data_IF_153260208002
#
_entry.id   IF_153260208002
#
_cell.length_a   1.000
_cell.length_b   1.000
_cell.length_c   1.000
_cell.angle_alpha   90.00
_cell.angle_beta   90.00
_cell.angle_gamma   90.00
#
_symmetry.space_group_name_H-M   'P 1'
#
loop_
_entity.id
_entity.type
_entity.pdbx_description
1 polymer ?
#
# COMPACT_ATOMS: atom_id res chain seq x y z
N UNK A 1 12.81 -26.94 2.97
CA UNK A 1 12.23 -25.81 1.81
C UNK A 1 10.81 -25.32 2.58
N UNK A 2 10.43 -23.90 2.56
CA UNK A 2 9.81 -23.04 3.35
C UNK A 2 8.38 -23.35 2.72
N UNK A 3 6.84 -23.74 2.94
CA UNK A 3 5.92 -24.08 2.77
C UNK A 3 5.44 -22.66 2.42
N UNK A 4 4.85 -22.67 0.65
CA UNK A 4 4.27 -21.63 0.37
C UNK A 4 3.19 -20.68 1.23
N UNK A 5 3.33 -19.21 1.54
CA UNK A 5 2.23 -19.25 2.51
C UNK A 5 0.81 -18.85 2.08
N UNK A 6 -0.46 -19.42 2.47
CA UNK A 6 -1.83 -19.75 2.01
C UNK A 6 -2.27 -18.28 2.64
N UNK A 7 -3.24 -17.67 1.97
CA UNK A 7 -4.40 -16.67 2.54
C UNK A 7 -5.45 -16.90 3.27
N UNK A 8 -5.90 -16.47 4.49
CA UNK A 8 -6.65 -16.91 5.16
C UNK A 8 -6.99 -15.66 5.97
N UNK A 9 -8.74 -15.40 5.43
CA UNK A 9 -9.27 -14.49 5.71
C UNK A 9 -9.43 -14.66 7.34
N UNK A 10 -9.99 -15.61 7.79
CA UNK A 10 -10.03 -15.77 9.25
C UNK A 10 -8.23 -15.46 10.00
N UNK A 11 -7.46 -15.31 9.42
CA UNK A 11 -6.41 -14.51 10.09
C UNK A 11 -6.65 -13.22 10.49
N UNK A 12 -5.21 -12.72 11.43
CA UNK A 12 -5.38 -11.41 11.84
C UNK A 12 -4.88 -11.07 10.67
N UNK A 13 -5.29 -10.11 10.21
CA UNK A 13 -4.80 -9.13 8.59
C UNK A 13 -4.82 -7.73 9.18
N UNK A 14 -3.45 -7.05 8.68
CA UNK A 14 -3.42 -5.64 8.77
C UNK A 14 -4.29 -4.93 7.51
N UNK A 15 -4.36 -3.67 7.55
CA UNK A 15 -5.15 -3.01 6.86
C UNK A 15 -4.28 -2.16 6.25
N UNK A 16 -3.59 -1.60 5.42
CA UNK A 16 -3.05 -0.72 4.32
C UNK A 16 -3.31 0.02 3.41
N UNK A 17 -4.14 1.45 4.21
CA UNK A 17 -5.12 2.12 3.54
C UNK A 17 -3.83 3.34 2.76
N UNK A 18 -4.16 3.56 1.29
CA UNK A 18 -3.47 4.59 0.64
C UNK A 18 -4.08 5.32 -0.73
N UNK A 19 -3.76 6.41 -1.22
CA UNK A 19 -3.24 6.37 -2.98
C UNK A 19 -2.65 6.18 -3.89
N UNK A 20 -1.65 5.06 -3.30
CA UNK A 20 -0.64 4.84 -3.71
C UNK A 20 -0.38 5.38 -5.37
N UNK A 21 0.15 6.67 -5.50
CA UNK A 21 0.61 7.36 -6.75
C UNK A 21 1.48 7.71 -7.04
N UNK A 22 2.44 7.57 -7.30
CA UNK A 22 2.67 5.32 -6.96
C UNK A 22 2.70 5.13 -6.04
N UNK A 23 3.09 3.54 -5.98
CA UNK A 23 3.39 2.54 -4.48
C UNK A 23 5.32 2.67 -5.27
N UNK A 24 5.98 3.11 -3.99
CA UNK A 24 7.17 3.54 -4.09
C UNK A 24 7.77 2.47 -3.45
N UNK A 25 9.11 2.86 -2.91
CA UNK A 25 10.05 1.85 -2.46
C UNK A 25 9.98 2.29 -0.83
N UNK A 26 9.25 3.70 -0.62
CA UNK A 26 8.75 3.73 1.13
C UNK A 26 7.91 3.31 1.36
N UNK A 27 6.70 2.88 0.34
CA UNK A 27 5.77 2.45 0.36
C UNK A 27 5.97 0.52 0.57
N UNK A 28 7.14 0.16 -0.40
CA UNK A 28 7.47 -0.74 0.01
C UNK A 28 8.23 -1.37 1.51
N UNK A 29 8.87 -0.39 1.94
CA UNK A 29 9.50 -0.50 2.91
C UNK A 29 8.11 -0.75 4.92
N UNK A 30 7.28 0.29 4.35
CA UNK A 30 5.93 0.25 4.83
C UNK A 30 5.85 -1.09 4.91
N UNK A 31 4.97 -1.33 3.87
CA UNK A 31 4.29 -2.71 3.73
C UNK A 31 5.42 -4.14 4.36
N UNK A 32 6.58 -4.00 4.40
CA UNK A 32 7.92 -4.72 5.39
C UNK A 32 7.27 -5.17 6.53
N UNK A 33 7.36 -3.73 6.82
CA UNK A 33 7.44 -3.62 8.63
C UNK A 33 5.74 -4.09 8.99
N UNK A 34 4.53 -3.65 8.19
CA UNK A 34 3.57 -4.21 8.50
C UNK A 34 3.23 -5.53 8.41
N UNK A 35 3.56 -6.27 7.59
CA UNK A 35 3.32 -7.79 6.92
C UNK A 35 3.84 -8.36 8.42
N UNK A 36 5.12 -8.16 8.85
CA UNK A 36 5.40 -8.56 10.40
C UNK A 36 4.64 -8.69 11.39
N UNK A 37 4.01 -7.85 11.19
CA UNK A 37 2.67 -7.61 12.63
C UNK A 37 1.72 -8.91 12.47
N UNK A 38 1.32 -8.96 11.28
CA UNK A 38 -0.15 -10.01 11.04
C UNK A 38 0.59 -11.07 10.35
N UNK A 39 1.44 -10.96 9.30
CA UNK A 39 2.19 -12.13 7.97
C UNK A 39 1.37 -12.04 7.06
N UNK A 40 -0.04 -10.79 6.62
CA UNK A 40 -1.04 -10.99 5.60
C UNK A 40 -1.32 -9.45 5.78
N UNK A 41 -1.54 -9.00 4.57
CA UNK A 41 -1.96 -7.49 4.76
C UNK A 41 -3.01 -7.34 3.67
N UNK A 42 -3.96 -6.52 3.49
CA UNK A 42 -4.91 -6.06 2.67
C UNK A 42 -4.48 -4.31 2.58
N UNK A 43 -3.94 -4.26 1.26
CA UNK A 43 -3.65 -3.41 0.71
C UNK A 43 -4.77 -2.66 -0.12
N UNK A 44 -5.40 -1.51 0.99
CA UNK A 44 -6.74 -0.55 0.35
C UNK A 44 -6.08 0.21 -0.42
N UNK A 45 -6.69 0.39 -1.99
CA UNK A 45 -6.63 1.50 -3.15
C UNK A 45 -7.59 3.04 -2.84
N UNK A 46 -7.70 3.76 -2.28
CA UNK A 46 -8.65 4.93 -2.57
C UNK A 46 -8.61 5.42 -3.38
N UNK A 47 -10.28 4.84 -4.23
CA UNK A 47 -10.90 5.83 -5.07
C UNK A 47 -10.48 7.32 -5.78
N UNK A 48 -9.83 7.33 -5.65
CA UNK A 48 -9.21 9.02 -6.26
C UNK A 48 -8.73 9.32 -8.11
N UNK A 49 -8.43 8.27 -8.29
CA UNK A 49 -7.55 8.53 -9.50
C UNK A 49 -8.39 9.40 -10.64
N UNK A 50 -7.71 9.60 -11.71
CA UNK A 50 -8.54 10.98 -12.81
C UNK A 50 -7.88 12.11 -12.23
N UNK A 51 -7.86 12.38 -11.37
CA UNK A 51 -7.46 14.03 -10.62
C UNK A 51 -6.47 14.36 -10.38
N UNK A 52 -5.45 16.15 -10.67
CA UNK A 52 -4.31 16.25 -10.84
C UNK A 52 -3.15 15.39 -9.78
N UNK A 53 -3.08 14.75 -8.70
CA UNK A 53 -2.43 14.62 -8.12
C UNK A 53 -2.95 12.70 -7.96
N UNK A 54 -3.74 12.29 -8.50
CA UNK A 54 -3.72 10.94 -8.50
C UNK A 54 -3.65 10.57 -9.92
N UNK A 55 -3.09 10.91 -11.16
CA UNK A 55 -2.73 10.28 -12.53
C UNK A 55 -3.04 8.85 -12.96
N UNK A 56 -2.61 7.82 -11.86
CA UNK A 56 -2.89 6.32 -12.27
C UNK A 56 -3.87 5.35 -11.67
N UNK A 57 -4.24 5.00 -12.84
CA UNK A 57 -5.70 4.68 -11.92
C UNK A 57 -5.50 3.01 -11.48
N UNK A 58 -6.79 2.31 -11.32
CA UNK A 58 -6.22 1.17 -10.05
C UNK A 58 -5.74 0.37 -10.84
N UNK A 59 -5.88 -0.18 -12.00
CA UNK A 59 -5.23 -1.35 -12.66
C UNK A 59 -3.71 -0.93 -12.82
N UNK A 60 -3.42 0.20 -13.31
CA UNK A 60 -2.20 0.32 -13.40
C UNK A 60 -1.24 0.59 -11.60
N UNK A 61 -1.93 1.00 -10.62
CA UNK A 61 -1.49 1.46 -9.42
C UNK A 61 -1.42 -0.47 -8.78
N UNK A 62 -2.30 -1.27 -9.07
CA UNK A 62 -2.53 -2.73 -8.77
C UNK A 62 -0.99 -3.64 -9.40
N UNK A 63 -1.03 -3.07 -10.95
CA UNK A 63 0.24 -3.67 -11.43
C UNK A 63 1.34 -3.35 -10.74
N UNK A 64 1.58 -2.25 -10.32
CA UNK A 64 2.99 -1.51 -9.72
C UNK A 64 3.05 -2.54 -8.39
N UNK A 65 2.21 -2.65 -7.30
CA UNK A 65 2.24 -3.04 -5.97
C UNK A 65 2.45 -4.90 -6.39
N UNK A 66 1.64 -5.31 -7.01
CA UNK A 66 2.16 -6.64 -7.97
C UNK A 66 3.42 -6.91 -8.07
N UNK A 67 4.34 -6.12 -8.48
CA UNK A 67 5.72 -6.27 -9.29
C UNK A 67 6.28 -6.27 -8.11
N UNK A 68 6.24 -5.19 -6.88
CA UNK A 68 7.41 -4.89 -5.79
C UNK A 68 6.90 -6.38 -5.29
N UNK A 69 5.59 -6.89 -4.92
CA UNK A 69 5.69 -7.66 -3.41
C UNK A 69 5.48 -8.74 -3.98
N UNK A 70 5.42 -9.32 -5.44
CA UNK A 70 4.95 -11.42 -5.57
C UNK A 70 6.55 -11.66 -5.82
N UNK A 71 7.72 -11.05 -5.62
CA UNK A 71 8.54 -12.14 -5.80
C UNK A 71 8.92 -12.26 -4.43
N UNK A 72 8.26 -11.94 -3.68
CA UNK A 72 8.80 -12.13 -2.10
C UNK A 72 7.76 -12.16 -1.27
N UNK A 73 6.58 -11.77 -1.51
CA UNK A 73 5.36 -11.87 -0.41
C UNK A 73 4.39 -12.40 -1.53
N UNK A 74 4.67 -13.56 -2.23
CA UNK A 74 2.98 -14.08 -2.74
C UNK A 74 2.23 -14.60 -1.75
N UNK A 75 0.85 -14.37 -2.17
CA UNK A 75 -0.55 -14.78 -0.99
C UNK A 75 -0.01 -14.33 0.30
N UNK A 76 0.71 -13.05 0.33
CA UNK A 76 0.89 -12.10 1.95
C UNK A 76 0.26 -10.97 1.65
N UNK A 77 -0.16 -10.83 0.66
CA UNK A 77 -1.24 -8.99 0.17
C UNK A 77 -2.53 -9.69 -0.63
N UNK A 78 -3.35 -8.64 -0.51
CA UNK A 78 -4.55 -8.67 -1.55
C UNK A 78 -4.96 -7.31 -1.77
N UNK A 79 -4.51 -6.93 -3.15
CA UNK A 79 -5.45 -5.24 -3.34
C UNK A 79 -6.65 -5.31 -4.00
N UNK A 80 -7.20 -4.10 -2.84
CA UNK A 80 -8.70 -4.14 -3.22
C UNK A 80 -8.95 -1.94 -3.86
N UNK A 81 -9.32 -2.05 -4.36
CA UNK A 81 -10.15 -1.15 -4.77
C UNK A 81 -11.09 -0.43 -3.77
N UNK A 82 -11.19 0.33 -3.09
CA UNK A 82 -12.10 1.16 -1.78
C UNK A 82 -12.79 2.37 -2.34
N UNK A 83 -14.08 2.81 -1.31
CA UNK A 83 -14.17 4.31 -1.97
C UNK A 83 -13.29 5.24 -1.19
N UNK A 84 -13.48 6.35 -1.63
CA UNK A 84 -12.57 7.16 -1.03
C UNK A 84 -12.86 7.66 0.64
N UNK A 85 -12.29 6.50 1.29
CA UNK A 85 -12.03 6.29 2.82
C UNK A 85 -11.49 7.92 3.57
N UNK A 86 -12.09 8.72 3.92
CA UNK A 86 -11.20 9.66 4.57
C UNK A 86 -11.26 9.57 6.09
N UNK A 87 -11.92 8.49 6.88
CA UNK A 87 -12.50 8.40 8.05
C UNK A 87 -11.99 6.94 8.50
N UNK A 88 -11.46 6.76 9.69
CA UNK A 88 -11.26 5.40 10.42
C UNK A 88 -12.20 5.32 11.52
N UNK A 89 -13.11 4.74 11.80
CA UNK A 89 -14.09 4.73 12.60
C UNK A 89 -14.54 3.74 13.56
N UNK A 90 -14.41 3.61 14.69
CA UNK A 90 -14.62 2.45 15.63
C UNK A 90 -15.22 2.58 16.63
N UNK A 91 -16.41 1.71 17.68
CA UNK A 91 -17.14 2.40 18.48
C UNK A 91 -16.46 1.78 20.10
N UNK A 92 -15.76 0.41 19.65
CA UNK A 92 -14.81 0.27 21.02
C UNK A 92 -13.87 -0.47 20.22
N UNK A 93 -12.72 -0.64 21.27
CA UNK A 93 -11.19 -0.60 20.56
C UNK A 93 -11.02 -1.87 20.97
N UNK A 94 -11.94 -2.94 21.12
CA UNK A 94 -11.93 -4.32 21.32
C UNK A 94 -11.82 -5.19 20.04
N UNK A 95 -10.30 -5.60 20.24
CA UNK A 95 -9.80 -6.69 18.97
C UNK A 95 -9.22 -5.54 17.51
N UNK A 96 -9.01 -4.24 17.97
CA UNK A 96 -8.65 -3.39 16.89
C UNK A 96 -7.20 -2.94 17.29
N UNK A 97 -6.55 -2.33 16.36
CA UNK A 97 -5.09 -1.77 16.69
C UNK A 97 -5.01 -0.65 15.53
N UNK A 98 -4.67 0.55 16.20
CA UNK A 98 -4.80 1.14 15.15
C UNK A 98 -2.96 1.90 15.13
N UNK A 99 -2.31 1.50 14.34
CA UNK A 99 -0.77 1.51 14.65
C UNK A 99 -0.08 2.53 13.60
N UNK A 100 0.47 3.82 14.05
CA UNK A 100 1.23 4.22 13.05
C UNK A 100 2.43 3.51 13.24
N UNK A 101 3.21 3.33 12.13
CA UNK A 101 4.21 2.68 11.82
C UNK A 101 5.44 3.82 11.40
N UNK A 102 6.43 4.48 11.77
CA UNK A 102 7.43 4.81 12.14
C UNK A 102 8.43 4.62 11.21
N UNK A 103 8.96 4.91 9.75
CA UNK A 103 10.13 4.52 9.39
C UNK A 103 11.41 5.23 9.37
N UNK A 104 12.63 4.81 9.27
CA UNK A 104 13.28 5.74 9.15
C UNK A 104 13.54 6.75 7.89
N UNK A 105 14.37 8.19 9.01
CA UNK A 105 13.96 9.55 8.00
C UNK A 105 14.88 9.31 6.77
N UNK A 106 15.25 8.57 6.19
CA UNK A 106 16.08 8.35 4.82
C UNK A 106 14.87 7.87 4.35
N UNK A 107 14.00 6.78 4.32
CA UNK A 107 12.45 6.28 3.74
C UNK A 107 11.23 7.05 4.13
N UNK A 108 11.52 8.20 4.73
CA UNK A 108 10.32 9.15 4.91
C UNK A 108 10.78 10.38 3.95
N UNK A 109 12.09 10.55 3.47
CA UNK A 109 11.85 11.49 2.25
C UNK A 109 11.39 10.74 1.19
N UNK A 110 11.22 9.75 0.80
CA UNK A 110 10.67 9.57 -0.37
C UNK A 110 9.62 9.73 -0.85
N UNK A 111 8.98 10.11 -1.37
CA UNK A 111 7.65 11.27 -1.87
C UNK A 111 7.29 10.50 -2.90
N UNK A 112 5.61 10.34 -3.19
CA UNK A 112 4.97 10.28 -4.38
C UNK A 112 4.76 11.59 -5.31
N UNK A 113 4.63 12.65 -4.43
CA UNK A 113 5.15 14.08 -5.42
C UNK A 113 5.99 14.70 -5.93
N UNK A 114 6.79 14.15 -5.30
CA UNK A 114 8.80 14.30 -5.55
C UNK A 114 8.69 13.20 -7.51
N UNK A 115 8.34 11.99 -7.45
CA UNK A 115 8.26 10.97 -8.05
C UNK A 115 7.70 11.36 -9.49
N UNK A 116 6.33 11.98 -8.96
CA UNK A 116 5.62 11.87 -10.20
C UNK A 116 5.68 13.62 -10.64
N UNK A 117 6.32 14.39 -10.09
CA UNK A 117 7.29 15.57 -10.76
C UNK A 117 8.40 15.08 -11.88
N UNK A 118 9.38 13.84 -11.43
CA UNK A 118 10.45 13.48 -12.10
C UNK A 118 9.93 13.24 -13.54
N UNK A 119 8.52 11.86 -12.97
CA UNK A 119 8.03 11.94 -14.21
C UNK A 119 7.44 12.19 -15.56
N UNK A 120 6.96 13.79 -14.95
CA UNK A 120 6.78 14.78 -15.95
C UNK A 120 7.85 15.10 -16.60
N UNK A 121 8.42 15.79 -15.79
CA UNK A 121 10.35 15.95 -16.36
C UNK A 121 10.66 15.38 -17.32
N UNK A 122 10.74 14.09 -17.30
CA UNK A 122 10.86 12.88 -18.29
C UNK A 122 9.92 12.32 -19.48
N UNK A 123 8.62 13.20 -19.41
CA UNK A 123 8.13 12.77 -19.82
C UNK A 123 7.39 11.78 -20.08
N UNK A 124 7.41 10.94 -18.71
CA UNK A 124 6.54 9.00 -18.46
C UNK A 124 5.39 9.94 -18.31
N UNK A 125 5.19 10.88 -17.63
CA UNK A 125 3.64 11.30 -17.35
C UNK A 125 3.39 12.78 -17.41
N UNK A 126 1.86 12.86 -17.72
CA UNK A 126 1.50 14.09 -18.66
C UNK A 126 1.39 15.63 -17.27
#
# INVERSE_FOLDING_TARGET
MLKPYKWDNKKPTAQMLGRWQPFHDGHYALFEEIVKKTGQVCILVRDVQGVDDNPFDFENIKSKIVEKLEPKYKNRYKVLLVPNITNICYGRGVGYKIEEVVLSEEIQKISATKIRKEMREKGELK
#
